data_IF_306215358061
#
_entry.id   IF_306215358061
#
_cell.length_a   1.000
_cell.length_b   1.000
_cell.length_c   1.000
_cell.angle_alpha   90.00
_cell.angle_beta   90.00
_cell.angle_gamma   90.00
#
_symmetry.space_group_name_H-M   'P 1'
#
loop_
_entity.id
_entity.type
_entity.pdbx_description
1 polymer ?
#
# COMPACT_ATOMS: atom_id res chain seq x y z
N UNK A 1 16.43 29.73 22.25
CA UNK A 1 17.11 29.97 20.85
C UNK A 1 16.07 29.55 19.66
N UNK A 2 15.00 29.86 19.06
CA UNK A 2 14.08 29.87 18.12
C UNK A 2 14.49 29.43 16.75
N UNK A 3 14.51 28.24 16.14
CA UNK A 3 14.11 27.90 14.95
C UNK A 3 13.00 27.06 15.19
N UNK A 4 12.03 27.13 14.98
CA UNK A 4 10.46 27.85 14.21
C UNK A 4 10.85 26.94 12.88
N UNK A 5 10.20 25.59 12.12
CA UNK A 5 9.50 26.03 11.27
C UNK A 5 8.52 24.17 11.10
N UNK A 6 7.35 24.07 11.75
CA UNK A 6 6.61 23.16 10.94
C UNK A 6 7.34 21.99 10.70
N UNK A 7 7.12 21.15 11.96
CA UNK A 7 6.53 19.55 12.23
C UNK A 7 5.28 19.40 12.42
N UNK A 8 4.52 18.74 11.93
CA UNK A 8 3.09 18.97 11.70
C UNK A 8 2.99 16.89 13.00
N UNK A 9 2.60 17.92 13.92
CA UNK A 9 1.86 17.04 14.50
C UNK A 9 1.58 15.71 14.90
N UNK A 10 2.16 14.83 14.96
CA UNK A 10 1.76 13.67 16.23
C UNK A 10 0.45 12.43 15.39
N UNK A 11 1.21 12.18 14.12
CA UNK A 11 1.20 11.15 13.98
C UNK A 11 1.82 9.29 14.68
N UNK A 12 1.25 9.57 15.63
CA UNK A 12 1.37 8.42 16.36
C UNK A 12 1.34 7.22 15.94
N UNK A 13 2.78 6.39 15.86
CA UNK A 13 2.46 5.10 15.24
C UNK A 13 1.67 4.23 14.06
N UNK A 14 1.91 5.39 12.53
CA UNK A 14 1.51 5.00 11.19
C UNK A 14 1.79 3.92 10.86
N UNK A 15 0.42 2.72 11.40
CA UNK A 15 0.63 1.07 10.55
C UNK A 15 0.04 1.50 9.24
N UNK A 16 1.16 0.74 8.48
CA UNK A 16 0.96 1.00 6.95
C UNK A 16 0.38 -0.47 6.09
N UNK A 17 -0.36 -0.11 5.27
CA UNK A 17 -0.76 -1.50 4.60
C UNK A 17 -0.69 -1.20 3.29
N UNK A 18 -0.13 -2.08 2.78
CA UNK A 18 0.32 -2.44 1.20
C UNK A 18 -0.63 -3.47 0.84
N UNK A 19 -1.79 -3.21 -0.38
CA UNK A 19 -2.07 -4.05 -1.27
C UNK A 19 -2.31 -4.39 -2.86
N UNK A 20 -2.42 -5.38 -3.18
CA UNK A 20 -2.84 -5.64 -4.33
C UNK A 20 -4.04 -5.67 -4.65
N UNK A 21 -4.97 -4.67 -5.67
CA UNK A 21 -5.87 -4.84 -6.16
C UNK A 21 -5.74 -5.49 -7.46
N UNK A 22 -5.89 -7.06 -7.57
CA UNK A 22 -5.53 -7.71 -8.88
C UNK A 22 -7.26 -7.57 -9.77
N UNK A 23 -7.87 -6.97 -9.65
CA UNK A 23 -9.36 -6.59 -10.01
C UNK A 23 -9.07 -5.39 -11.17
N UNK A 24 -8.05 -4.62 -11.63
CA UNK A 24 -7.97 -3.53 -12.61
C UNK A 24 -7.23 -3.80 -13.49
N UNK A 25 -7.93 -5.08 -14.41
CA UNK A 25 -8.33 -5.95 -15.50
C UNK A 25 -6.71 -6.45 -16.54
N UNK A 26 -7.10 -6.93 -17.29
CA UNK A 26 -5.92 -8.28 -17.44
C UNK A 26 -4.77 -7.38 -17.42
N UNK A 27 -4.31 -6.03 -17.76
CA UNK A 27 -3.02 -5.26 -18.38
C UNK A 27 -2.56 -4.55 -17.31
N UNK A 28 -2.94 -4.06 -16.28
CA UNK A 28 -2.47 -2.98 -14.93
C UNK A 28 -2.62 -4.12 -13.81
N UNK A 29 -1.88 -3.73 -12.86
CA UNK A 29 -2.18 -3.91 -11.02
C UNK A 29 -2.23 -2.64 -10.45
N UNK A 30 -2.51 -2.13 -9.40
CA UNK A 30 -2.28 -1.02 -8.83
C UNK A 30 -1.72 -1.52 -7.15
N UNK A 31 -0.98 -0.93 -7.05
CA UNK A 31 -0.57 -1.14 -5.38
C UNK A 31 -0.34 -0.03 -4.65
N UNK A 32 -1.23 -0.42 -3.68
CA UNK A 32 -1.38 0.73 -2.77
C UNK A 32 -1.12 0.85 -1.31
N UNK A 33 -0.30 1.93 -1.26
CA UNK A 33 0.05 2.21 0.62
C UNK A 33 -1.23 3.09 1.01
N UNK A 34 -1.49 2.59 2.52
CA UNK A 34 -1.82 3.83 3.00
C UNK A 34 -2.50 3.89 4.76
N UNK A 35 -2.25 4.81 5.54
CA UNK A 35 -2.15 5.01 6.32
C UNK A 35 -3.31 4.31 7.43
N UNK A 36 -3.08 4.49 8.76
CA UNK A 36 -4.16 3.75 9.83
C UNK A 36 -5.27 4.04 9.39
N UNK A 37 -5.60 5.28 9.28
CA UNK A 37 -7.01 5.61 8.59
C UNK A 37 -7.56 5.77 7.33
N UNK A 38 -6.65 4.38 6.57
CA UNK A 38 -6.83 4.25 4.94
C UNK A 38 -7.04 5.30 4.19
N UNK A 39 -6.12 6.62 4.67
CA UNK A 39 -6.29 7.42 3.45
C UNK A 39 -4.78 7.05 2.56
N UNK A 40 -4.83 6.93 1.02
CA UNK A 40 -3.96 6.94 0.31
C UNK A 40 -2.55 7.62 0.51
N UNK A 41 -1.04 6.96 0.74
CA UNK A 41 0.00 7.97 0.96
C UNK A 41 0.52 7.21 -0.38
N UNK A 42 0.77 6.53 -1.26
CA UNK A 42 1.41 6.30 -2.32
C UNK A 42 0.91 5.16 -3.15
N UNK A 43 0.68 4.85 -4.23
CA UNK A 43 0.75 3.99 -5.10
C UNK A 43 1.31 4.15 -6.37
N UNK A 44 2.12 2.47 -6.87
CA UNK A 44 2.44 2.51 -7.91
C UNK A 44 1.71 1.37 -8.87
N UNK A 45 1.43 1.84 -10.47
CA UNK A 45 0.87 1.14 -11.59
C UNK A 45 2.01 -0.06 -12.28
N UNK A 46 1.88 -1.40 -12.04
CA UNK A 46 2.70 -2.40 -12.85
C UNK A 46 1.50 -2.87 -13.90
N UNK A 47 2.17 -3.71 -14.64
CA UNK A 47 1.52 -4.15 -16.13
C UNK A 47 0.80 -5.80 -15.08
N UNK A 48 -0.24 -6.21 -15.69
CA UNK A 48 -1.13 -7.05 -14.99
C UNK A 48 -0.23 -8.26 -15.31
N UNK A 49 0.43 -8.65 -15.65
CA UNK A 49 1.40 -10.02 -15.39
C UNK A 49 2.43 -9.77 -14.24
N UNK A 50 2.49 -8.79 -14.08
CA UNK A 50 3.80 -8.28 -13.05
C UNK A 50 3.64 -9.15 -11.69
N UNK A 51 3.99 -9.87 -10.95
CA UNK A 51 4.25 -10.50 -9.73
C UNK A 51 3.98 -9.44 -8.07
N UNK A 52 3.32 -9.50 -7.57
CA UNK A 52 3.52 -8.55 -6.59
C UNK A 52 4.54 -8.53 -5.57
N UNK A 53 5.30 -9.48 -5.81
CA UNK A 53 6.48 -9.71 -4.91
C UNK A 53 7.68 -8.74 -5.58
N UNK A 54 7.66 -8.44 -7.00
CA UNK A 54 8.34 -7.77 -7.89
C UNK A 54 7.76 -5.98 -7.76
N UNK A 55 7.14 -5.71 -7.24
CA UNK A 55 6.23 -4.51 -7.17
C UNK A 55 6.50 -4.01 -5.68
N UNK A 56 6.53 -4.67 -4.57
CA UNK A 56 6.98 -4.57 -3.02
C UNK A 56 8.26 -3.73 -2.65
N UNK A 57 9.24 -4.39 -3.04
CA UNK A 57 10.51 -3.62 -2.93
C UNK A 57 10.55 -2.04 -3.30
N UNK A 58 10.07 -1.71 -4.57
CA UNK A 58 9.99 -0.46 -5.58
C UNK A 58 8.89 0.33 -4.65
N UNK A 59 7.68 -0.09 -4.05
CA UNK A 59 6.79 0.36 -3.21
C UNK A 59 7.26 1.16 -1.94
N UNK A 60 8.17 0.32 -1.36
CA UNK A 60 8.92 0.81 -0.20
C UNK A 60 9.70 1.54 -0.26
N UNK A 61 10.75 1.48 -1.15
CA UNK A 61 11.44 2.57 -1.72
C UNK A 61 11.24 3.88 -1.53
N UNK A 62 9.65 3.73 -2.19
CA UNK A 62 9.31 5.77 -2.11
C UNK A 62 8.66 6.33 -1.05
N UNK A 63 8.80 4.70 0.02
CA UNK A 63 7.50 5.26 1.42
C UNK A 63 8.78 5.34 2.33
N UNK A 64 8.46 6.47 3.31
CA UNK A 64 9.33 6.96 4.31
C UNK A 64 8.95 6.27 5.25
N UNK A 65 9.58 4.85 6.22
CA UNK A 65 9.21 4.20 7.07
C UNK A 65 10.17 4.50 8.42
N UNK A 66 10.65 5.65 8.49
CA UNK A 66 11.19 6.23 9.82
C UNK A 66 10.65 6.27 11.06
N UNK A 67 8.83 6.48 10.75
CA UNK A 67 8.10 6.92 11.77
C UNK A 67 7.17 5.41 11.81
N UNK A 68 7.21 4.56 11.10
CA UNK A 68 6.13 3.20 10.83
C UNK A 68 6.57 2.27 11.80
N UNK A 69 5.48 2.33 12.78
CA UNK A 69 6.16 1.11 13.73
C UNK A 69 5.24 -0.25 13.04
N UNK A 70 4.79 -0.90 12.14
CA UNK A 70 4.09 -1.42 11.46
C UNK A 70 3.26 -1.77 10.43
N UNK A 71 4.14 -2.24 9.13
CA UNK A 71 3.47 -2.60 8.17
C UNK A 71 2.94 -4.07 8.15
N UNK A 72 1.71 -3.72 7.76
CA UNK A 72 0.74 -4.93 7.30
C UNK A 72 0.82 -4.94 5.61
N UNK A 73 1.22 -6.39 4.82
CA UNK A 73 1.12 -6.55 3.70
C UNK A 73 0.18 -7.84 3.75
N UNK A 74 -0.29 -8.33 1.91
CA UNK A 74 -0.78 -8.91 1.74
C UNK A 74 0.57 -10.50 1.60
N UNK A 75 -0.32 -11.83 1.40
CA UNK A 75 0.21 -12.76 1.69
C UNK A 75 0.76 -13.18 0.28
N UNK A 76 0.44 -12.01 -1.23
CA UNK A 76 1.19 -11.94 -2.22
C UNK A 76 2.83 -11.60 -2.13
N UNK A 77 2.81 -10.73 -1.26
CA UNK A 77 4.00 -9.89 -1.21
C UNK A 77 5.06 -10.26 0.38
N UNK A 78 4.89 -11.72 0.14
CA UNK A 78 5.56 -12.64 1.15
C UNK A 78 6.69 -12.74 0.90
N UNK A 79 7.65 -12.15 0.90
CA UNK A 79 9.24 -12.88 0.38
C UNK A 79 10.20 -12.68 1.62
N UNK A 80 11.39 -13.10 1.53
CA UNK A 80 12.58 -13.23 2.68
C UNK A 80 12.98 -11.49 2.78
N UNK A 81 13.18 -11.70 1.54
CA UNK A 81 14.12 -9.88 0.98
C UNK A 81 13.39 -8.92 1.57
N UNK A 82 11.92 -8.80 1.39
CA UNK A 82 10.87 -7.46 1.17
C UNK A 82 11.05 -7.87 3.33
N UNK A 83 10.96 -8.59 4.04
CA UNK A 83 10.92 -8.50 5.32
C UNK A 83 12.12 -7.99 5.73
N UNK A 84 13.43 -8.49 5.20
CA UNK A 84 14.53 -7.89 6.11
C UNK A 84 14.76 -6.34 5.60
N UNK A 85 14.11 -5.71 4.78
CA UNK A 85 13.88 -4.83 4.16
C UNK A 85 13.33 -3.93 4.92
N UNK A 86 12.26 -4.37 5.56
CA UNK A 86 11.13 -3.52 6.41
C UNK A 86 11.77 -3.86 7.82
N UNK A 87 12.51 -4.62 7.70
CA UNK A 87 13.40 -4.42 9.44
C UNK A 87 14.14 -3.95 9.24
N UNK A 88 14.95 -3.61 8.35
CA UNK A 88 15.99 -2.80 8.22
C UNK A 88 15.37 -1.43 8.68
N UNK A 89 14.71 -0.46 8.38
CA UNK A 89 13.60 0.67 8.52
C UNK A 89 12.95 0.35 9.76
N UNK A 90 13.66 -0.46 10.92
CA UNK A 90 13.42 -0.51 12.36
C UNK A 90 11.58 -0.79 12.09
N UNK A 91 11.25 -1.62 11.34
CA UNK A 91 9.67 -1.60 11.16
C UNK A 91 9.46 -2.90 11.33
N UNK A 92 8.02 -3.57 12.06
CA UNK A 92 8.02 -4.53 12.18
C UNK A 92 6.59 -5.27 10.51
N UNK A 93 7.12 -6.08 9.94
CA UNK A 93 6.61 -6.99 9.24
C UNK A 93 5.33 -7.85 9.52
N UNK A 94 4.39 -7.08 9.57
CA UNK A 94 2.89 -8.34 9.91
C UNK A 94 2.39 -8.58 8.77
N UNK A 95 2.70 -9.66 8.08
CA UNK A 95 2.00 -10.15 6.91
C UNK A 95 2.06 -12.19 6.91
N UNK A 96 1.20 -12.40 6.13
CA UNK A 96 1.25 -14.01 6.03
C UNK A 96 2.05 -14.54 5.43
N UNK A 97 2.79 -15.67 6.14
CA UNK A 97 3.43 -16.58 5.45
C UNK A 97 3.12 -17.20 4.34
N UNK A 98 3.84 -17.69 3.53
CA UNK A 98 3.28 -18.70 2.42
C UNK A 98 3.33 -19.85 3.09
N UNK A 99 1.96 -20.56 2.60
CA UNK A 99 2.02 -21.99 2.71
C UNK A 99 2.83 -23.15 2.72
N UNK A 100 4.12 -22.52 1.63
CA UNK A 100 5.31 -23.67 1.22
C UNK A 100 6.38 -23.15 2.15
N UNK A 101 6.05 -22.25 3.21
CA UNK A 101 7.59 -21.98 4.30
C UNK A 101 7.17 -22.63 5.07
N UNK A 102 8.56 -23.18 6.18
CA UNK A 102 8.68 -24.37 6.99
C UNK A 102 8.52 -23.26 8.29
N UNK A 103 7.80 -21.83 8.66
CA UNK A 103 8.00 -20.97 9.97
C UNK A 103 6.24 -21.05 9.82
N UNK A 104 5.90 -21.12 11.12
CA UNK A 104 4.55 -20.68 11.20
C UNK A 104 4.36 -19.41 11.45
N UNK A 105 2.95 -18.75 11.15
CA UNK A 105 2.48 -17.40 11.49
C UNK A 105 2.19 -17.22 13.18
N UNK A 106 3.52 -17.84 13.78
CA UNK A 106 3.17 -17.36 15.48
C UNK A 106 3.34 -15.82 15.91
N UNK A 107 4.25 -15.13 15.02
CA UNK A 107 4.43 -13.91 15.41
C UNK A 107 3.55 -12.68 14.77
N UNK A 108 1.81 -13.33 13.71
CA UNK A 108 1.50 -12.25 13.50
C UNK A 108 0.37 -11.61 14.29
N UNK A 109 0.09 -10.98 14.36
CA UNK A 109 -1.07 -9.88 14.59
C UNK A 109 -2.55 -10.20 14.18
N UNK A 110 -3.28 -10.92 13.95
CA UNK A 110 -4.58 -11.11 13.47
C UNK A 110 -5.48 -9.99 13.43
N UNK A 111 -5.44 -9.01 14.73
CA UNK A 111 -6.43 -8.01 14.79
C UNK A 111 -5.94 -7.25 13.47
N UNK A 112 -4.15 -6.45 13.80
CA UNK A 112 -3.57 -5.95 12.53
C UNK A 112 -3.85 -6.33 11.88
N UNK A 113 -4.10 -7.39 10.59
CA UNK A 113 -4.17 -8.09 10.02
C UNK A 113 -5.66 -7.83 9.20
N UNK A 114 -6.88 -7.80 10.13
CA UNK A 114 -8.12 -7.10 10.12
C UNK A 114 -7.98 -5.75 9.09
N UNK A 115 -7.55 -5.02 9.70
CA UNK A 115 -7.65 -3.60 8.94
C UNK A 115 -6.87 -3.82 7.66
N UNK A 116 -6.38 -4.71 6.79
CA UNK A 116 -6.33 -4.87 5.23
C UNK A 116 -8.19 -3.87 4.76
N UNK A 117 -8.53 -4.12 5.84
CA UNK A 117 -10.15 -3.70 4.76
C UNK A 117 -10.34 -2.23 4.60
N UNK A 118 -9.35 -1.74 5.24
CA UNK A 118 -9.16 0.04 5.20
C UNK A 118 -8.59 0.31 3.42
N UNK A 119 -7.86 -0.76 3.39
CA UNK A 119 -7.36 -0.83 1.73
C UNK A 119 -8.35 -1.34 0.67
N UNK A 120 -8.85 -2.06 1.18
CA UNK A 120 -10.07 -2.60 0.32
C UNK A 120 -11.02 -1.43 0.33
N UNK A 121 -11.34 -0.47 1.13
CA UNK A 121 -12.36 0.75 1.37
C UNK A 121 -11.82 1.94 0.44
N UNK A 122 -10.27 1.62 0.31
CA UNK A 122 -9.57 2.49 -0.56
C UNK A 122 -9.82 2.53 -2.05
N UNK A 123 -9.82 0.88 -2.13
CA UNK A 123 -10.18 0.80 -3.78
C UNK A 123 -11.37 0.79 -4.04
N UNK A 124 -12.14 0.40 -3.05
CA UNK A 124 -13.94 0.68 -3.32
C UNK A 124 -14.23 2.13 -3.42
N UNK A 125 -13.65 3.12 -2.98
CA UNK A 125 -14.00 4.68 -3.31
C UNK A 125 -13.49 5.34 -5.00
N UNK A 126 -12.27 4.53 -5.14
CA UNK A 126 -12.10 4.68 -6.55
C UNK A 126 -12.67 4.09 -7.51
N UNK A 127 -13.13 3.06 -6.88
CA UNK A 127 -14.18 2.10 -7.96
C UNK A 127 -15.14 2.32 -8.48
N UNK A 128 -15.89 3.98 -7.75
CA UNK A 128 -16.90 4.75 -8.44
C UNK A 128 -16.87 5.12 -9.31
N UNK A 129 -15.51 6.10 -9.71
CA UNK A 129 -15.18 6.32 -11.04
C UNK A 129 -15.31 5.74 -12.37
N UNK A 130 -16.19 5.42 -12.66
CA UNK A 130 -16.60 4.88 -13.97
C UNK A 130 -14.98 4.69 -15.10
N UNK A 131 -14.14 5.87 -15.24
CA UNK A 131 -13.11 6.26 -16.46
C UNK A 131 -12.18 5.32 -15.61
N UNK A 132 -11.66 5.13 -14.35
CA UNK A 132 -11.24 4.17 -13.48
C UNK A 132 -11.45 2.45 -13.77
N UNK A 133 -12.72 2.51 -12.98
CA UNK A 133 -13.22 1.49 -13.31
C UNK A 133 -13.31 0.41 -15.01
N UNK A 134 -13.76 1.09 -15.42
CA UNK A 134 -14.10 0.56 -16.90
C UNK A 134 -12.57 1.01 -17.82
N UNK A 135 -11.37 1.48 -17.56
CA UNK A 135 -9.87 1.70 -18.22
C UNK A 135 -10.58 2.39 -19.18
N UNK A 136 -10.93 3.56 -19.04
CA UNK A 136 -10.93 4.24 -20.30
C UNK A 136 -9.44 4.85 -21.43
N UNK A 137 -8.77 4.71 -20.50
CA UNK A 137 -7.06 5.03 -20.45
C UNK A 137 -6.35 4.01 -21.14
N UNK A 138 -6.01 4.31 -22.66
CA UNK A 138 -5.14 3.45 -22.99
C UNK A 138 -3.73 3.34 -22.91
N UNK A 139 -3.37 4.47 -22.56
CA UNK A 139 -1.88 5.05 -22.04
C UNK A 139 -1.67 4.45 -20.77
N UNK A 140 -0.79 3.57 -19.88
CA UNK A 140 -0.11 3.87 -18.53
C UNK A 140 0.10 4.97 -17.48
N UNK A 141 0.27 5.76 -18.23
CA UNK A 141 0.63 7.50 -17.91
C UNK A 141 -0.36 7.87 -17.92
N UNK A 142 -1.75 7.91 -18.62
CA UNK A 142 -2.85 8.72 -18.76
C UNK A 142 -3.68 7.76 -17.31
N UNK A 143 -3.42 6.70 -17.19
CA UNK A 143 -3.84 5.83 -16.06
C UNK A 143 -3.81 6.48 -14.89
N UNK A 144 -2.04 6.53 -15.08
CA UNK A 144 -1.68 6.89 -13.42
C UNK A 144 -1.93 8.43 -13.32
N UNK A 145 -2.37 9.27 -14.46
CA UNK A 145 -3.01 10.42 -13.93
C UNK A 145 -4.45 10.75 -13.59
N UNK A 146 -4.94 9.55 -14.19
CA UNK A 146 -6.12 9.39 -13.52
C UNK A 146 -6.81 8.77 -12.23
N UNK A 147 -5.89 7.53 -12.04
CA UNK A 147 -5.80 7.06 -10.52
C UNK A 147 -5.34 8.11 -9.29
N UNK A 148 -4.21 8.73 -9.61
CA UNK A 148 -3.73 10.07 -9.29
C UNK A 148 -4.81 11.33 -8.58
N UNK A 149 -5.71 11.24 -9.50
CA UNK A 149 -6.82 12.38 -9.39
C UNK A 149 -7.47 11.80 -8.58
N UNK A 150 -8.24 10.55 -8.70
CA UNK A 150 -8.75 9.90 -7.80
C UNK A 150 -8.70 10.12 -6.77
N UNK A 151 -7.46 9.56 -6.43
CA UNK A 151 -6.95 9.55 -4.72
C UNK A 151 -6.63 11.13 -4.19
N UNK A 152 -6.35 12.01 -4.68
CA UNK A 152 -6.38 13.37 -4.43
C UNK A 152 -7.45 14.46 -3.95
N UNK A 153 -8.69 13.60 -5.42
CA UNK A 153 -9.75 14.14 -4.52
C UNK A 153 -10.57 13.21 -3.39
N UNK A 154 -10.15 12.09 -3.19
CA UNK A 154 -10.67 11.28 -1.60
C UNK A 154 -10.03 12.00 -0.42
N UNK A 155 -8.37 12.72 -0.40
CA UNK A 155 -7.85 12.94 0.26
C UNK A 155 -8.56 14.61 0.75
N UNK A 156 -8.65 15.43 -0.44
CA UNK A 156 -9.44 16.58 -0.14
C UNK A 156 -10.78 16.55 0.48
N UNK A 157 -11.13 15.21 0.73
CA UNK A 157 -12.55 15.28 1.38
C UNK A 157 -14.15 16.43 0.52
N UNK A 158 -13.59 16.82 -0.96
CA UNK A 158 -14.88 17.02 -1.80
C UNK A 158 -16.06 16.57 -1.86
#
# INVERSE_FOLDING_TARGET
MCLHNLKLSSFSQAVFFIYTSAYFSDQYQIHLAVDAHGNPIRFIITDGVTHDVKAAPDLIDTLDLSDVAILGADKGYDSQCFREKVEESQTIANMPRKRNTKLSNVHMDWHLYKSRHLVENAFCRIKHYRGIATRYEKLKRNYENLVALAFAYHWLKL
#
